data_IF_268914473974
#
_entry.id   IF_268914473974
#
_cell.length_a   1.000
_cell.length_b   1.000
_cell.length_c   1.000
_cell.angle_alpha   90.00
_cell.angle_beta   90.00
_cell.angle_gamma   90.00
#
_symmetry.space_group_name_H-M   'P 1'
#
loop_
_entity.id
_entity.type
_entity.pdbx_description
1 polymer ?
#
# COMPACT_ATOMS: atom_id res chain seq x y z
N UNK A 1 49.79 7.35 34.03
CA UNK A 1 50.08 5.99 33.33
C UNK A 1 48.32 5.59 33.02
N UNK A 2 48.03 5.36 31.61
CA UNK A 2 46.96 5.08 30.95
C UNK A 2 47.05 3.49 31.22
N UNK A 3 46.18 2.65 31.72
CA UNK A 3 45.86 1.15 31.19
C UNK A 3 44.94 1.10 30.19
N UNK A 4 46.00 0.66 29.60
CA UNK A 4 45.35 0.08 27.61
C UNK A 4 44.07 -0.60 28.02
N UNK A 5 43.41 -0.10 26.92
CA UNK A 5 41.84 -0.62 26.70
C UNK A 5 41.98 -2.09 25.35
N UNK A 6 41.81 -3.11 25.50
CA UNK A 6 42.50 -4.29 24.32
C UNK A 6 41.31 -3.45 23.32
N UNK A 7 41.70 -3.29 22.08
CA UNK A 7 41.52 -3.14 20.77
C UNK A 7 40.98 -4.57 20.26
N UNK A 8 40.44 -4.97 20.05
CA UNK A 8 39.56 -6.14 18.62
C UNK A 8 38.36 -5.88 18.47
N UNK A 9 37.72 -4.99 18.05
CA UNK A 9 36.17 -5.54 17.01
C UNK A 9 36.72 -5.75 16.43
N UNK A 10 36.87 -6.50 15.56
CA UNK A 10 36.81 -7.12 13.88
C UNK A 10 36.00 -6.75 13.35
N UNK A 11 35.39 -6.05 12.44
CA UNK A 11 34.20 -5.08 12.02
C UNK A 11 34.15 -6.51 10.42
N UNK A 12 33.31 -7.33 11.11
CA UNK A 12 33.25 -8.42 9.82
C UNK A 12 32.46 -7.42 8.90
N UNK A 13 32.93 -7.90 7.52
CA UNK A 13 32.65 -6.64 6.43
C UNK A 13 31.37 -7.39 5.44
N UNK A 14 30.49 -7.74 6.14
CA UNK A 14 29.17 -8.05 5.90
C UNK A 14 28.07 -7.18 5.45
N UNK A 15 28.02 -6.86 4.39
CA UNK A 15 27.06 -6.07 3.76
C UNK A 15 25.77 -5.58 4.93
N UNK A 16 24.98 -4.54 4.82
CA UNK A 16 24.14 -4.28 5.69
C UNK A 16 23.23 -4.85 5.09
N UNK A 17 22.33 -5.37 6.57
CA UNK A 17 21.33 -7.02 6.88
C UNK A 17 20.38 -7.15 5.47
N UNK A 18 19.87 -5.59 4.92
CA UNK A 18 19.12 -5.62 3.34
C UNK A 18 19.62 -5.98 2.07
N UNK A 19 20.78 -5.79 2.16
CA UNK A 19 21.57 -5.40 0.93
C UNK A 19 22.27 -7.85 1.03
N UNK A 20 21.92 -8.09 1.99
CA UNK A 20 22.13 -9.31 1.99
C UNK A 20 20.89 -10.14 1.66
N UNK A 21 19.15 -9.63 1.88
CA UNK A 21 18.17 -10.03 1.34
C UNK A 21 17.74 -9.84 0.51
N UNK A 22 18.78 -9.01 -0.54
CA UNK A 22 18.61 -8.92 -2.00
C UNK A 22 19.37 -9.64 -2.84
N UNK A 23 20.50 -10.13 -2.35
CA UNK A 23 21.20 -11.08 -2.65
C UNK A 23 20.91 -12.87 -2.15
N UNK A 24 19.57 -12.60 -1.27
CA UNK A 24 19.51 -14.21 -0.63
C UNK A 24 19.02 -14.89 -1.84
N UNK A 25 19.58 -16.33 -1.88
CA UNK A 25 19.17 -17.40 -2.31
C UNK A 25 18.17 -17.60 -1.84
N UNK A 26 17.25 -17.51 -1.05
CA UNK A 26 16.18 -17.89 -0.58
C UNK A 26 15.98 -16.66 0.95
N UNK A 27 15.22 -15.59 0.23
CA UNK A 27 14.90 -14.66 1.41
C UNK A 27 14.16 -15.24 2.41
N UNK A 28 13.17 -16.07 2.50
CA UNK A 28 12.06 -16.81 2.70
C UNK A 28 12.97 -17.38 4.35
N UNK A 29 13.87 -18.29 4.22
CA UNK A 29 14.45 -18.91 4.96
C UNK A 29 15.20 -18.12 6.04
N UNK A 30 15.69 -17.17 5.13
CA UNK A 30 16.71 -16.08 5.91
C UNK A 30 15.87 -15.05 6.69
N UNK A 31 14.87 -14.37 6.38
CA UNK A 31 13.61 -13.47 6.97
C UNK A 31 13.08 -14.35 8.68
N UNK A 32 12.78 -15.78 8.26
CA UNK A 32 12.44 -16.49 9.55
C UNK A 32 13.54 -16.39 10.29
N UNK A 33 14.70 -16.89 9.73
CA UNK A 33 15.75 -16.99 10.52
C UNK A 33 15.62 -15.72 11.37
N UNK A 34 16.18 -14.69 10.78
CA UNK A 34 16.38 -13.09 11.52
C UNK A 34 14.90 -13.39 12.37
N UNK A 35 13.49 -13.35 12.08
CA UNK A 35 12.82 -13.11 12.68
C UNK A 35 13.07 -13.97 14.24
N UNK A 36 13.09 -15.23 14.28
CA UNK A 36 13.33 -16.26 14.96
C UNK A 36 14.59 -15.47 15.78
N UNK A 37 15.80 -15.13 15.64
CA UNK A 37 16.13 -14.76 16.62
C UNK A 37 16.03 -13.76 17.56
N UNK A 38 15.74 -12.68 16.85
CA UNK A 38 15.06 -11.14 17.97
C UNK A 38 13.70 -10.85 18.34
N UNK A 39 12.90 -11.64 17.74
CA UNK A 39 11.76 -11.95 17.89
C UNK A 39 11.40 -12.59 19.76
N UNK A 40 11.85 -13.32 19.67
CA UNK A 40 12.12 -13.63 21.75
C UNK A 40 12.85 -13.04 22.29
N UNK A 41 14.06 -12.46 21.76
CA UNK A 41 14.80 -11.56 22.57
C UNK A 41 14.30 -10.14 22.68
N UNK A 42 13.78 -9.52 22.10
CA UNK A 42 12.91 -8.51 22.43
C UNK A 42 11.18 -8.61 23.33
N UNK A 43 10.70 -9.49 22.91
CA UNK A 43 9.05 -10.46 23.82
C UNK A 43 9.44 -10.88 25.18
N UNK A 44 10.13 -12.05 25.02
CA UNK A 44 10.13 -13.01 25.85
C UNK A 44 11.27 -12.40 27.48
N UNK A 45 10.67 -12.58 28.27
CA UNK A 45 11.08 -12.64 29.49
C UNK A 45 10.68 -11.31 30.72
N UNK A 46 9.10 -10.83 30.02
CA UNK A 46 8.28 -9.82 30.44
C UNK A 46 8.06 -9.89 31.90
N UNK A 47 8.56 -9.08 32.82
CA UNK A 47 7.53 -8.87 34.04
C UNK A 47 6.54 -7.39 33.92
N UNK A 48 6.36 -6.94 34.94
CA UNK A 48 5.19 -6.17 34.85
C UNK A 48 6.20 -4.40 34.62
N UNK A 49 6.21 -4.47 33.04
CA UNK A 49 6.89 -3.42 32.64
C UNK A 49 6.68 -2.66 33.22
N UNK A 50 7.79 -1.57 33.82
CA UNK A 50 7.77 0.08 33.52
C UNK A 50 8.00 0.65 32.21
N UNK A 51 7.56 1.78 32.00
CA UNK A 51 7.92 2.91 30.45
C UNK A 51 9.17 2.66 30.01
N UNK A 52 10.49 2.71 30.76
CA UNK A 52 11.57 2.54 30.15
C UNK A 52 11.97 0.83 29.43
N UNK A 53 11.11 0.08 29.80
CA UNK A 53 11.33 -1.55 29.62
C UNK A 53 10.86 -0.92 28.11
N UNK A 54 9.55 -0.64 28.30
CA UNK A 54 8.55 -0.30 27.21
C UNK A 54 8.80 0.67 25.60
N UNK A 55 10.25 1.74 26.30
CA UNK A 55 10.84 1.72 25.52
C UNK A 55 11.89 1.18 24.94
N UNK A 56 12.36 0.51 25.52
CA UNK A 56 13.71 -0.68 25.40
C UNK A 56 12.96 -1.24 23.84
N UNK A 57 12.08 -1.90 23.88
CA UNK A 57 11.44 -2.53 23.32
C UNK A 57 11.12 -2.40 22.00
N UNK A 58 10.60 -1.06 22.10
CA UNK A 58 10.34 -0.41 21.37
C UNK A 58 11.17 0.09 20.17
N UNK A 59 12.16 0.46 20.93
CA UNK A 59 13.44 0.79 19.97
C UNK A 59 13.92 -0.23 19.68
N UNK A 60 14.08 -2.11 19.89
CA UNK A 60 14.50 -2.96 19.66
C UNK A 60 13.49 -3.15 17.87
N UNK A 61 12.56 -3.24 18.44
CA UNK A 61 11.03 -3.58 17.75
C UNK A 61 12.03 -2.72 16.31
N UNK A 62 11.54 -1.41 16.00
CA UNK A 62 12.10 -0.27 15.26
C UNK A 62 13.48 -1.12 14.55
N UNK A 63 14.84 -0.94 15.38
CA UNK A 63 15.75 -0.84 14.74
C UNK A 63 16.24 -2.57 14.34
N UNK A 64 15.98 -3.69 14.84
CA UNK A 64 16.01 -5.02 14.57
C UNK A 64 14.77 -5.60 13.89
N UNK A 65 13.59 -5.14 13.68
CA UNK A 65 12.35 -5.79 12.82
C UNK A 65 11.61 -5.28 12.20
N UNK A 66 11.60 -3.72 12.39
CA UNK A 66 10.88 -2.99 11.42
C UNK A 66 11.54 -2.21 10.02
N UNK A 67 13.08 -1.88 10.75
CA UNK A 67 14.03 -0.99 10.01
C UNK A 67 14.43 -1.69 8.85
N UNK A 68 15.14 -3.28 9.16
CA UNK A 68 15.26 -4.41 8.18
C UNK A 68 14.28 -4.51 6.70
N UNK A 69 13.11 -4.60 7.84
CA UNK A 69 12.01 -4.77 6.30
C UNK A 69 11.31 -3.43 5.95
N UNK A 70 11.58 -2.32 6.15
CA UNK A 70 11.34 -1.16 5.36
C UNK A 70 12.45 -0.65 4.47
N UNK A 71 13.40 -0.70 4.59
CA UNK A 71 15.00 -1.26 3.91
C UNK A 71 14.69 -2.17 2.51
N UNK A 72 14.29 -3.64 3.02
CA UNK A 72 13.89 -4.55 2.10
C UNK A 72 12.48 -4.28 1.08
N UNK A 73 11.97 -3.58 1.95
CA UNK A 73 10.83 -3.38 0.72
C UNK A 73 11.27 -2.37 0.32
N UNK A 74 11.50 -0.91 0.43
CA UNK A 74 11.72 0.19 -0.28
C UNK A 74 12.86 0.12 -1.51
N UNK A 75 13.85 -0.49 -1.37
CA UNK A 75 15.45 -0.92 -1.97
C UNK A 75 16.54 0.49 -2.01
N UNK A 76 15.81 1.48 -1.09
CA UNK A 76 16.41 2.39 -0.54
C UNK A 76 16.27 2.92 0.75
N UNK A 77 17.04 4.18 0.87
CA UNK A 77 16.73 5.12 2.51
C UNK A 77 15.33 4.85 2.86
N UNK A 78 14.75 4.27 3.32
CA UNK A 78 13.42 4.45 3.98
C UNK A 78 12.36 6.26 4.26
N UNK A 79 13.60 7.12 4.16
CA UNK A 79 12.80 8.19 4.30
C UNK A 79 12.88 9.12 3.10
N UNK A 80 13.58 8.52 2.28
CA UNK A 80 13.44 8.71 0.89
C UNK A 80 12.93 7.85 -0.14
N UNK A 81 12.33 6.91 0.21
CA UNK A 81 11.75 5.84 -0.61
C UNK A 81 10.28 6.02 -0.24
N UNK A 82 9.84 6.39 0.79
CA UNK A 82 8.97 7.02 1.54
C UNK A 82 7.89 8.44 0.80
N UNK A 83 9.23 8.99 0.89
CA UNK A 83 8.57 10.63 0.57
C UNK A 83 8.53 10.38 -1.17
N UNK A 84 9.16 9.88 -1.62
CA UNK A 84 8.82 9.33 -2.93
C UNK A 84 7.49 8.74 -3.82
N UNK A 85 7.30 7.53 -2.98
CA UNK A 85 6.18 6.90 -2.38
C UNK A 85 5.07 7.84 -2.53
N UNK A 86 5.22 8.70 -1.60
CA UNK A 86 3.68 9.68 -1.22
C UNK A 86 4.11 10.82 -2.14
N UNK A 87 4.87 11.16 -2.73
CA UNK A 87 4.83 11.87 -4.42
C UNK A 87 3.87 11.28 -5.64
N UNK A 88 4.55 10.20 -5.46
CA UNK A 88 3.82 9.80 -6.64
C UNK A 88 2.54 8.65 -6.11
N UNK A 89 2.01 8.73 -5.36
CA UNK A 89 0.68 8.07 -4.58
C UNK A 89 -0.53 9.37 -5.42
N UNK A 90 -0.86 8.68 -6.50
CA UNK A 90 -2.00 8.80 -7.53
C UNK A 90 -3.16 8.41 -6.95
N UNK A 91 -3.89 9.09 -6.88
CA UNK A 91 -5.63 8.55 -6.19
C UNK A 91 -5.86 7.85 -7.32
N UNK A 92 -6.64 6.65 -6.80
CA UNK A 92 -7.11 5.04 -7.48
C UNK A 92 -8.02 5.25 -8.79
N UNK A 93 -7.29 4.90 -9.44
CA UNK A 93 -8.59 5.20 -10.93
C UNK A 93 -9.95 4.41 -10.73
N UNK A 94 -9.82 3.77 -9.53
CA UNK A 94 -11.65 3.05 -8.88
C UNK A 94 -11.45 4.05 -7.79
N UNK A 95 -13.07 4.05 -7.71
CA UNK A 95 -13.39 4.80 -6.22
C UNK A 95 -13.57 3.88 -5.24
N UNK A 96 -14.13 2.54 -5.60
CA UNK A 96 -14.82 1.57 -4.43
C UNK A 96 -14.98 2.15 -3.02
N UNK A 97 -15.55 3.04 -3.22
CA UNK A 97 -16.56 3.28 -1.89
C UNK A 97 -17.31 2.20 -1.19
N UNK A 98 -17.46 2.04 -0.34
CA UNK A 98 -18.36 0.90 0.45
C UNK A 98 -19.28 1.84 0.79
N UNK A 99 -20.74 0.90 0.32
CA UNK A 99 -21.65 1.76 0.75
C UNK A 99 -22.67 1.46 2.01
N UNK A 100 -22.78 2.68 3.09
CA UNK A 100 -23.70 2.05 3.87
C UNK A 100 -25.16 1.84 3.85
N UNK A 101 -26.09 1.10 5.02
CA UNK A 101 -27.20 1.42 4.82
C UNK A 101 -27.86 2.73 4.96
N UNK A 102 -28.78 3.04 4.32
CA UNK A 102 -29.25 4.35 4.22
C UNK A 102 -28.74 5.47 3.02
N UNK A 103 -27.50 4.81 2.22
CA UNK A 103 -26.87 5.79 1.44
C UNK A 103 -27.27 5.66 -0.03
N UNK A 104 -27.38 7.20 -0.68
CA UNK A 104 -28.19 6.68 -2.01
C UNK A 104 -26.87 6.29 -2.10
N UNK A 105 -27.54 5.26 -3.72
CA UNK A 105 -26.62 5.02 -5.05
C UNK A 105 -27.60 5.31 -6.27
N UNK A 106 -26.40 5.53 -7.22
CA UNK A 106 -27.42 6.04 -8.93
C UNK A 106 -26.70 5.33 -9.66
N UNK A 107 -27.97 4.64 -10.20
CA UNK A 107 -27.77 3.69 -11.61
C UNK A 107 -28.20 4.44 -13.03
N UNK A 108 -27.13 4.80 -14.11
CA UNK A 108 -27.58 5.16 -15.40
C UNK A 108 -28.04 4.60 -16.25
N UNK A 109 -29.85 4.41 -16.43
CA UNK A 109 -30.30 3.57 -17.56
C UNK A 109 -29.80 3.18 -18.69
N UNK A 110 -28.89 4.55 -19.19
CA UNK A 110 -28.33 4.01 -20.70
C UNK A 110 -27.19 3.56 -20.44
N UNK A 111 -26.48 3.66 -19.39
CA UNK A 111 -24.53 3.20 -19.59
C UNK A 111 -24.50 2.40 -18.67
N UNK A 112 -24.96 1.59 -17.80
CA UNK A 112 -24.88 0.84 -16.93
C UNK A 112 -25.08 -0.33 -17.87
N UNK A 113 -24.02 -1.29 -17.97
CA UNK A 113 -23.72 -2.67 -18.15
C UNK A 113 -24.57 -3.60 -17.87
N UNK A 114 -24.92 -3.37 -16.85
CA UNK A 114 -25.92 -4.45 -15.96
C UNK A 114 -27.28 -3.73 -14.55
N UNK A 115 -28.32 -3.91 -14.34
CA UNK A 115 -28.70 -3.58 -13.29
C UNK A 115 -28.03 -3.11 -11.67
N UNK A 116 -26.95 -3.99 -11.94
CA UNK A 116 -26.37 -3.70 -10.32
C UNK A 116 -25.23 -2.84 -10.46
N UNK A 117 -25.10 -2.27 -11.39
CA UNK A 117 -23.55 -0.86 -11.80
C UNK A 117 -24.46 0.11 -11.11
N UNK A 118 -23.64 0.81 -10.12
CA UNK A 118 -24.05 2.11 -9.03
C UNK A 118 -22.67 2.96 -8.64
N UNK A 119 -23.00 4.34 -8.73
CA UNK A 119 -22.01 5.43 -8.34
C UNK A 119 -22.45 5.70 -7.13
N UNK A 120 -21.51 6.12 -6.01
CA UNK A 120 -21.74 6.81 -4.55
C UNK A 120 -22.19 8.60 -5.40
N UNK A 121 -22.76 9.35 -4.56
CA UNK A 121 -23.43 10.84 -4.76
C UNK A 121 -22.30 11.63 -5.25
N UNK A 122 -20.89 11.33 -4.96
CA UNK A 122 -19.64 12.09 -5.50
C UNK A 122 -19.26 11.90 -6.96
N UNK A 123 -19.18 10.76 -6.94
CA UNK A 123 -18.87 10.13 -8.36
C UNK A 123 -20.15 10.41 -9.18
N UNK A 124 -21.19 10.68 -9.10
CA UNK A 124 -22.69 10.72 -9.58
C UNK A 124 -22.38 12.10 -10.33
N UNK A 125 -22.37 13.16 -9.30
CA UNK A 125 -22.65 14.58 -9.28
C UNK A 125 -21.56 15.14 -10.18
N UNK A 126 -20.43 14.18 -10.43
CA UNK A 126 -19.05 14.63 -11.41
C UNK A 126 -19.07 14.08 -12.21
N UNK A 127 -20.16 12.78 -12.73
CA UNK A 127 -19.86 12.16 -13.60
C UNK A 127 -20.94 13.10 -15.14
N UNK A 128 -20.62 12.34 -16.55
CA UNK A 128 -21.83 12.93 -17.27
C UNK A 128 -22.70 12.30 -17.18
N UNK A 129 -22.90 11.09 -16.13
CA UNK A 129 -24.38 10.60 -16.20
C UNK A 129 -25.32 11.37 -14.97
N UNK A 130 -24.94 11.93 -14.56
CA UNK A 130 -25.96 13.70 -13.88
C UNK A 130 -26.67 13.83 -15.33
N UNK A 131 -26.31 13.81 -16.49
CA UNK A 131 -27.00 14.27 -17.57
C UNK A 131 -28.14 13.29 -17.89
N UNK A 132 -28.24 12.22 -17.82
CA UNK A 132 -28.68 11.21 -18.44
C UNK A 132 -30.27 10.49 -17.36
N UNK A 133 -31.11 9.52 -18.26
CA UNK A 133 -31.79 9.10 -17.30
C UNK A 133 -30.96 8.04 -16.05
N UNK A 134 -31.32 8.32 -15.19
CA UNK A 134 -30.66 7.25 -14.18
C UNK A 134 -31.60 7.16 -12.78
N UNK A 135 -31.57 6.29 -12.08
CA UNK A 135 -32.52 5.56 -10.69
C UNK A 135 -31.32 6.32 -9.63
N UNK A 136 -32.32 6.69 -8.28
CA UNK A 136 -31.92 6.74 -7.12
C UNK A 136 -32.53 5.91 -6.76
N UNK A 137 -31.27 4.96 -5.94
CA UNK A 137 -31.82 3.72 -4.57
C UNK A 137 -31.04 3.85 -3.09
N UNK A 138 -31.59 3.60 -2.18
CA UNK A 138 -31.43 4.09 -1.13
C UNK A 138 -30.57 2.57 -0.90
N UNK A 139 -28.99 2.15 -0.46
CA UNK A 139 -28.25 1.07 -0.32
C UNK A 139 -29.08 0.44 0.92
N UNK A 140 -29.01 -1.24 1.17
CA UNK A 140 -29.07 -1.93 2.23
C UNK A 140 -28.09 -1.88 3.64
N UNK A 141 -27.40 -1.75 3.12
CA UNK A 141 -25.40 -1.26 2.99
C UNK A 141 -24.48 -2.61 2.60
N UNK A 142 -23.38 -2.34 2.36
CA UNK A 142 -22.69 -2.92 1.36
C UNK A 142 -22.50 -3.02 -0.22
N UNK A 143 -21.91 -3.67 -1.07
CA UNK A 143 -21.51 -3.15 -2.13
C UNK A 143 -20.90 -2.02 -2.21
N UNK A 144 -20.04 -1.80 -3.86
CA UNK A 144 -19.01 -0.46 -3.78
C UNK A 144 -19.57 0.12 -5.12
N UNK A 145 -18.78 1.47 -5.54
CA UNK A 145 -18.83 2.56 -6.14
C UNK A 145 -18.68 1.77 -7.24
N UNK A 146 -18.91 1.92 -8.57
CA UNK A 146 -18.26 0.79 -9.77
C UNK A 146 -17.91 2.21 -10.36
N UNK A 147 -17.90 3.57 -9.89
CA UNK A 147 -17.07 4.57 -10.92
C UNK A 147 -15.65 3.83 -11.10
N UNK A 148 -14.80 4.12 -12.21
CA UNK A 148 -13.44 3.66 -12.88
C UNK A 148 -13.71 2.82 -13.12
N UNK A 149 -14.83 1.82 -13.26
CA UNK A 149 -14.83 0.52 -13.80
C UNK A 149 -15.58 -0.08 -15.04
N UNK A 150 -14.35 0.02 -15.84
CA UNK A 150 -14.63 -0.14 -17.56
C UNK A 150 -16.15 -1.12 -17.98
N UNK A 151 -16.04 -2.47 -17.05
CA UNK A 151 -16.84 -3.44 -17.19
C UNK A 151 -18.52 -3.06 -16.83
N UNK A 152 -18.33 -2.37 -15.98
CA UNK A 152 -19.73 -1.65 -15.36
C UNK A 152 -20.43 -0.41 -16.38
N UNK A 153 -19.46 0.20 -17.28
CA UNK A 153 -20.40 1.55 -17.57
C UNK A 153 -19.89 0.88 -19.33
N UNK A 154 -20.66 1.05 -20.28
CA UNK A 154 -20.80 0.74 -21.54
C UNK A 154 -19.68 2.37 -22.37
N UNK A 155 -19.90 3.25 -21.60
CA UNK A 155 -19.60 4.66 -22.12
C UNK A 155 -19.48 5.38 -20.14
N UNK A 156 -17.89 6.25 -20.21
CA UNK A 156 -17.94 7.43 -19.44
C UNK A 156 -17.26 6.75 -18.25
N UNK A 157 -17.20 5.24 -17.79
CA UNK A 157 -16.66 4.86 -17.12
C UNK A 157 -16.43 5.60 -15.30
N UNK A 158 -15.65 6.67 -16.24
CA UNK A 158 -14.77 7.36 -15.04
C UNK A 158 -15.79 8.94 -14.04
N UNK A 159 -15.60 9.45 -13.29
CA UNK A 159 -15.71 10.37 -12.99
C UNK A 159 -14.88 11.84 -13.05
N UNK A 160 -15.02 12.99 -12.67
CA UNK A 160 -13.65 13.67 -12.82
C UNK A 160 -12.37 13.44 -11.68
N UNK A 161 -12.64 13.04 -10.28
CA UNK A 161 -12.02 13.07 -9.19
C UNK A 161 -11.08 11.15 -10.37
N UNK A 162 -11.83 10.46 -10.45
CA UNK A 162 -11.29 9.07 -11.09
C UNK A 162 -10.82 9.22 -12.26
N UNK A 163 -11.21 9.68 -13.29
CA UNK A 163 -10.77 10.02 -14.37
C UNK A 163 -8.97 10.03 -14.18
N UNK A 164 -8.18 8.80 -15.16
CA UNK A 164 -6.71 9.12 -15.44
C UNK A 164 -6.40 10.48 -15.96
N UNK A 165 -5.18 11.30 -15.42
CA UNK A 165 -4.69 12.68 -15.99
C UNK A 165 -4.44 12.07 -18.02
N UNK A 166 -4.52 10.87 -18.40
CA UNK A 166 -4.12 10.21 -19.23
C UNK A 166 -5.05 9.75 -20.32
N UNK A 167 -6.06 10.17 -21.25
CA UNK A 167 -6.85 10.26 -21.97
C UNK A 167 -6.42 8.72 -22.92
N UNK A 168 -5.76 7.61 -22.58
CA UNK A 168 -5.48 6.74 -23.19
C UNK A 168 -6.81 5.55 -22.89
N UNK A 169 -7.39 5.62 -23.23
CA UNK A 169 -8.20 3.93 -23.06
C UNK A 169 -7.19 2.82 -24.17
N UNK A 170 -6.29 1.81 -23.38
CA UNK A 170 -5.16 1.11 -23.74
C UNK A 170 -6.31 0.15 -23.35
N UNK A 171 -6.91 -0.99 -24.29
CA UNK A 171 -7.33 -2.06 -24.18
C UNK A 171 -6.52 -3.10 -23.21
N UNK A 172 -6.88 -4.03 -22.60
CA UNK A 172 -6.64 -4.90 -21.73
C UNK A 172 -5.52 -5.83 -22.49
N UNK A 173 -4.33 -5.70 -22.59
CA UNK A 173 -3.56 -6.00 -23.18
C UNK A 173 -2.20 -5.99 -22.47
N UNK A 174 -1.51 -6.04 -21.86
CA UNK A 174 -0.43 -6.07 -21.70
C UNK A 174 0.59 -5.35 -21.89
N UNK A 175 0.84 -4.16 -21.39
CA UNK A 175 2.15 -3.57 -20.91
C UNK A 175 2.21 -2.07 -20.31
N UNK A 176 2.62 -2.47 -19.02
CA UNK A 176 3.47 -0.97 -17.96
C UNK A 176 3.07 0.36 -18.35
N UNK A 177 2.52 0.47 -16.92
CA UNK A 177 2.39 1.85 -16.96
C UNK A 177 1.91 1.92 -15.31
N UNK A 178 2.73 1.24 -14.30
CA UNK A 178 2.84 1.88 -13.16
C UNK A 178 3.99 0.81 -12.39
N UNK A 179 5.30 0.36 -13.28
CA UNK A 179 6.09 -0.91 -12.85
C UNK A 179 7.61 0.03 -13.70
N UNK A 180 8.27 0.65 -12.95
CA UNK A 180 9.60 0.52 -13.01
C UNK A 180 9.95 1.46 -11.63
N UNK A 181 10.11 1.05 -11.03
CA UNK A 181 10.98 1.34 -10.03
C UNK A 181 12.35 0.18 -10.26
N UNK A 182 13.32 0.68 -11.41
CA UNK A 182 14.12 -0.16 -11.47
C UNK A 182 15.11 -0.47 -10.28
N UNK A 183 14.70 -1.37 -9.37
CA UNK A 183 15.44 -2.07 -8.80
C UNK A 183 16.18 -3.73 -9.59
N UNK A 184 16.76 -3.61 -10.66
CA UNK A 184 17.30 -4.97 -10.88
C UNK A 184 18.69 -4.47 -11.72
N UNK A 185 19.72 -4.64 -11.08
CA UNK A 185 21.17 -5.07 -11.10
C UNK A 185 21.66 -5.48 -10.45
#
# INVERSE_FOLDING_TARGET
MGRQMPESIHQTSHPPLPQRWWAAADLQQDLYHHLAAYVPRIFLGRGEGNSREEQREELACQLLLLAPLEWLLLGEDPASGLALLQENNCPSALCGHVFKVGEPTYSCRECAADPTCVLCMQCFLESAHRQHRYRMTTSGGGGFCDCGDPEAWKNDPWCQKHARADGHIEEVRSSRSCEEVSVFH
#
